data_IF_005065546970
#
_entry.id   IF_005065546970
#
_cell.length_a   1.000
_cell.length_b   1.000
_cell.length_c   1.000
_cell.angle_alpha   90.00
_cell.angle_beta   90.00
_cell.angle_gamma   90.00
#
_symmetry.space_group_name_H-M   'P 1'
#
loop_
_entity.id
_entity.type
_entity.pdbx_description
1 polymer ?
#
# COMPACT_ATOMS: atom_id res chain seq x y z
N UNK A 1 6.13 -20.42 6.85
CA UNK A 1 6.38 -19.17 6.67
C UNK A 1 5.36 -17.68 7.00
N UNK A 2 4.76 -18.15 5.46
CA UNK A 2 3.56 -16.78 5.89
C UNK A 2 2.68 -16.92 7.17
N UNK A 3 2.82 -18.05 7.58
CA UNK A 3 1.59 -18.07 9.61
C UNK A 3 2.48 -17.68 10.30
N UNK A 4 3.78 -17.60 10.10
CA UNK A 4 4.99 -16.79 11.20
C UNK A 4 4.73 -15.48 11.16
N UNK A 5 4.87 -15.01 10.33
CA UNK A 5 4.95 -13.38 9.81
C UNK A 5 3.64 -13.31 10.43
N UNK A 6 2.54 -14.08 9.98
CA UNK A 6 0.87 -13.42 10.49
C UNK A 6 0.79 -13.11 12.03
N UNK A 7 1.57 -14.35 12.88
CA UNK A 7 1.79 -14.29 13.86
C UNK A 7 2.44 -13.09 14.51
N UNK A 8 3.83 -13.08 13.84
CA UNK A 8 4.50 -11.62 14.59
C UNK A 8 4.19 -10.55 14.46
N UNK A 9 3.38 -10.06 13.61
CA UNK A 9 2.94 -9.08 13.22
C UNK A 9 1.13 -8.97 13.75
N UNK A 10 0.68 -10.03 14.37
CA UNK A 10 -0.75 -9.55 15.22
C UNK A 10 -0.41 -9.19 16.22
N UNK A 11 0.28 -7.89 16.63
CA UNK A 11 0.40 -7.27 17.88
C UNK A 11 0.50 -5.81 17.29
N UNK A 12 0.63 -5.79 16.18
CA UNK A 12 0.98 -4.42 15.52
C UNK A 12 -0.93 -3.39 15.53
N UNK A 13 -1.72 -4.06 15.52
CA UNK A 13 -3.09 -3.50 15.96
C UNK A 13 -3.42 -2.49 16.77
N UNK A 14 -2.40 -3.26 18.12
CA UNK A 14 -2.59 -2.48 19.45
C UNK A 14 -1.69 -1.10 18.72
N UNK A 15 -0.49 -0.96 18.01
CA UNK A 15 -0.44 0.70 18.40
C UNK A 15 -1.24 1.34 17.51
N UNK A 16 -1.96 1.35 16.28
CA UNK A 16 -2.99 1.85 16.15
C UNK A 16 -4.67 1.92 16.28
N UNK A 17 -4.71 1.22 17.39
CA UNK A 17 -5.96 0.82 17.66
C UNK A 17 -6.74 2.48 18.82
N UNK A 18 -7.79 2.49 18.28
CA UNK A 18 -8.33 4.02 19.47
C UNK A 18 -8.14 3.30 20.99
N UNK A 19 -8.23 4.15 21.58
CA UNK A 19 -7.97 3.87 23.22
C UNK A 19 -9.03 3.28 23.73
N UNK A 20 -8.99 2.25 24.32
CA UNK A 20 -10.24 1.47 24.75
C UNK A 20 -10.14 0.55 23.72
N UNK A 21 -9.80 0.57 22.72
CA UNK A 21 -10.23 -0.73 21.63
C UNK A 21 -9.95 -1.89 21.96
N UNK A 22 -10.12 -3.11 21.22
CA UNK A 22 -10.22 -4.66 21.45
C UNK A 22 -9.16 -5.34 20.52
N UNK A 23 -8.16 -5.60 20.50
CA UNK A 23 -7.10 -6.34 19.36
C UNK A 23 -7.29 -7.77 19.67
N UNK A 24 -7.82 -8.61 18.52
CA UNK A 24 -7.72 -9.99 18.59
C UNK A 24 -6.85 -10.56 18.41
N UNK A 25 -5.95 -12.01 19.32
CA UNK A 25 -4.84 -12.23 19.18
C UNK A 25 -5.27 -13.61 19.51
N UNK A 26 -4.18 -14.71 18.66
CA UNK A 26 -4.64 -15.76 18.96
C UNK A 26 -4.08 -16.55 20.04
N UNK A 27 -5.04 -17.36 20.73
CA UNK A 27 -4.72 -17.80 21.87
C UNK A 27 -3.33 -18.10 22.30
N UNK A 28 -2.61 -18.99 21.32
CA UNK A 28 -1.72 -19.22 21.75
C UNK A 28 -0.30 -17.89 21.46
N UNK A 29 -0.99 -17.14 21.18
CA UNK A 29 0.27 -15.77 20.76
C UNK A 29 0.02 -15.01 22.15
N UNK A 30 -1.31 -14.84 22.51
CA UNK A 30 -1.38 -14.21 23.68
C UNK A 30 -0.99 -14.31 24.67
N UNK A 31 -0.39 -16.13 25.38
CA UNK A 31 0.40 -15.73 26.36
C UNK A 31 1.81 -15.89 25.90
N UNK A 32 2.41 -15.42 24.96
CA UNK A 32 3.82 -15.02 24.67
C UNK A 32 3.67 -13.63 24.72
N UNK A 33 2.69 -13.17 24.49
CA UNK A 33 2.25 -11.76 24.31
C UNK A 33 2.23 -10.90 25.62
N UNK A 34 1.66 -11.76 26.25
CA UNK A 34 1.24 -10.81 27.71
C UNK A 34 2.43 -11.01 28.88
N UNK A 35 3.39 -12.03 28.14
CA UNK A 35 5.12 -12.22 29.05
C UNK A 35 5.69 -10.87 28.60
N UNK A 36 5.56 -9.86 27.27
CA UNK A 36 5.84 -8.96 27.20
C UNK A 36 5.38 -7.39 26.60
N UNK A 37 4.55 -7.85 27.86
CA UNK A 37 3.31 -7.22 28.03
C UNK A 37 3.74 -5.16 28.39
N UNK A 38 5.17 -5.07 29.19
CA UNK A 38 5.71 -3.21 29.25
C UNK A 38 6.07 -3.16 28.06
N UNK A 39 6.21 -3.36 26.75
CA UNK A 39 6.39 -2.85 25.56
C UNK A 39 5.33 -2.81 24.51
N UNK A 40 4.12 -2.87 24.93
CA UNK A 40 2.52 -3.15 24.36
C UNK A 40 1.77 -1.52 24.91
N UNK A 41 1.54 -0.97 24.12
CA UNK A 41 0.69 0.15 24.83
C UNK A 41 -0.67 -0.13 25.49
N UNK A 42 -0.56 0.15 26.28
CA UNK A 42 -1.47 0.10 27.81
C UNK A 42 -2.61 0.08 27.50
N UNK A 43 -3.66 1.13 26.75
CA UNK A 43 -4.75 1.44 25.92
C UNK A 43 -5.40 0.74 25.16
N UNK A 44 -5.28 -0.38 24.80
CA UNK A 44 -5.93 -1.44 24.15
C UNK A 44 -5.94 -3.34 24.93
N UNK A 45 -7.42 -3.33 24.61
CA UNK A 45 -7.82 -4.72 25.53
C UNK A 45 -7.94 -5.96 24.17
N UNK A 46 -7.12 -6.89 25.14
CA UNK A 46 -6.69 -7.75 24.27
C UNK A 46 -8.05 -9.51 24.52
N UNK A 47 -8.09 -9.54 23.17
CA UNK A 47 -9.25 -10.55 23.24
C UNK A 47 -8.53 -11.75 22.01
N UNK A 48 -8.87 -13.32 22.37
CA UNK A 48 -8.62 -14.61 21.93
C UNK A 48 -10.28 -15.01 21.21
N UNK A 49 -11.25 -14.02 21.24
CA UNK A 49 -11.90 -14.38 21.12
C UNK A 49 -12.48 -13.63 20.01
N UNK A 50 -13.54 -13.84 18.80
CA UNK A 50 -14.26 -13.38 18.01
C UNK A 50 -16.26 -12.83 18.53
N UNK A 51 -15.45 -12.04 19.40
CA UNK A 51 -17.27 -11.57 20.33
C UNK A 51 -17.97 -10.57 19.20
N UNK A 52 -19.51 -10.92 19.01
CA UNK A 52 -20.19 -10.09 18.43
C UNK A 52 -20.82 -8.77 18.91
N UNK A 53 -19.95 -8.32 20.18
CA UNK A 53 -20.18 -7.16 21.06
C UNK A 53 -19.69 -6.08 20.16
N UNK A 54 -18.65 -6.08 18.87
CA UNK A 54 -18.39 -4.80 18.72
C UNK A 54 -19.00 -4.92 17.61
N UNK A 55 -19.21 -3.44 17.34
CA UNK A 55 -19.81 -2.83 16.07
C UNK A 55 -19.24 -2.63 14.67
N UNK A 56 -17.70 -2.20 14.87
CA UNK A 56 -16.73 -2.35 14.06
C UNK A 56 -15.64 -2.59 14.13
N UNK A 57 -15.09 -3.78 13.03
CA UNK A 57 -14.07 -4.43 13.02
C UNK A 57 -13.03 -3.59 11.69
N UNK A 58 -11.83 -3.52 12.41
CA UNK A 58 -10.76 -2.58 11.54
C UNK A 58 -9.62 -3.97 11.45
N UNK A 59 -9.74 -4.42 10.02
CA UNK A 59 -8.96 -5.61 10.06
C UNK A 59 -7.55 -4.93 9.41
N UNK A 60 -6.34 -5.54 8.84
CA UNK A 60 -5.49 -5.04 8.47
C UNK A 60 -5.78 -4.73 6.91
N UNK A 61 -6.73 -6.01 6.17
CA UNK A 61 -7.36 -5.98 5.03
C UNK A 61 -8.31 -7.22 5.20
N UNK A 62 -9.46 -6.77 4.20
CA UNK A 62 -10.72 -7.42 4.07
C UNK A 62 -10.55 -8.49 3.21
N UNK A 63 -10.56 -9.98 3.63
CA UNK A 63 -9.99 -11.22 3.01
C UNK A 63 -11.98 -12.17 3.19
N UNK A 64 -12.40 -13.41 2.01
CA UNK A 64 -13.20 -13.78 2.43
C UNK A 64 -12.93 -14.85 3.32
N UNK A 65 -11.97 -15.31 4.14
CA UNK A 65 -11.81 -16.16 5.30
C UNK A 65 -12.01 -15.07 6.81
N UNK A 66 -11.72 -13.91 6.69
CA UNK A 66 -11.75 -12.88 7.84
C UNK A 66 -13.69 -12.47 8.04
N UNK A 67 -14.45 -12.72 6.99
CA UNK A 67 -15.51 -12.18 6.72
C UNK A 67 -16.45 -13.53 7.14
N UNK A 68 -15.80 -15.27 7.07
CA UNK A 68 -16.55 -16.04 6.98
C UNK A 68 -16.36 -16.37 8.55
N UNK A 69 -15.26 -15.65 9.13
CA UNK A 69 -15.01 -16.36 10.70
C UNK A 69 -15.66 -15.15 11.31
N UNK A 70 -16.62 -13.91 10.95
CA UNK A 70 -16.91 -12.93 11.34
C UNK A 70 -18.68 -13.49 11.45
N UNK A 71 -18.84 -13.97 10.40
CA UNK A 71 -20.03 -14.62 10.20
C UNK A 71 -20.47 -16.09 11.12
N UNK A 72 -19.19 -16.92 11.02
CA UNK A 72 -19.25 -18.25 12.19
C UNK A 72 -19.48 -17.70 13.54
N UNK A 73 -19.11 -16.39 13.96
CA UNK A 73 -19.39 -16.18 15.11
C UNK A 73 -20.06 -14.69 15.97
N UNK A 74 -21.00 -14.88 14.69
CA UNK A 74 -22.81 -14.02 15.04
C UNK A 74 -22.14 -12.61 14.78
N UNK A 75 -21.33 -11.95 14.45
CA UNK A 75 -21.40 -10.53 13.83
C UNK A 75 -22.33 -10.17 13.17
N UNK A 76 -22.55 -9.09 13.41
CA UNK A 76 -23.88 -8.32 12.18
C UNK A 76 -23.03 -8.17 10.94
N UNK A 77 -24.57 -8.36 10.17
CA UNK A 77 -24.20 -7.48 8.49
C UNK A 77 -23.24 -6.54 8.15
N UNK A 78 -23.52 -5.56 9.40
CA UNK A 78 -22.86 -4.26 9.07
C UNK A 78 -21.42 -4.25 9.25
N UNK A 79 -21.39 -5.52 10.49
CA UNK A 79 -19.58 -5.66 10.92
C UNK A 79 -18.46 -5.58 9.82
N UNK A 80 -18.96 -5.98 8.84
CA UNK A 80 -18.17 -6.56 7.50
C UNK A 80 -18.64 -6.11 6.27
N UNK A 81 -17.83 -6.41 5.08
CA UNK A 81 -18.12 -5.79 3.54
C UNK A 81 -19.04 -6.99 2.95
N UNK A 82 -20.50 -6.20 2.23
CA UNK A 82 -21.37 -7.64 1.36
C UNK A 82 -20.20 -8.36 0.41
N UNK A 83 -20.54 -9.29 0.11
CA UNK A 83 -20.00 -10.19 -1.15
C UNK A 83 -19.72 -9.45 -2.32
N UNK A 84 -20.47 -8.29 -2.68
CA UNK A 84 -20.21 -6.97 -3.93
C UNK A 84 -19.15 -5.99 -3.44
N UNK A 85 -19.49 -6.14 -2.22
CA UNK A 85 -18.31 -4.65 -1.79
C UNK A 85 -17.15 -5.77 -1.98
N UNK A 86 -16.74 -6.96 -1.53
CA UNK A 86 -15.46 -7.97 -1.59
C UNK A 86 -15.31 -7.95 -3.03
N UNK A 87 -16.13 -8.18 -4.10
CA UNK A 87 -15.67 -8.19 -4.74
C UNK A 87 -14.51 -7.06 -5.56
N UNK A 88 -15.67 -6.08 -5.29
CA UNK A 88 -15.45 -4.80 -6.01
C UNK A 88 -14.03 -4.15 -5.07
N UNK A 89 -13.65 -4.52 -3.45
CA UNK A 89 -12.35 -3.94 -2.76
C UNK A 89 -11.39 -4.90 -3.76
N UNK A 90 -11.53 -5.86 -3.82
CA UNK A 90 -10.58 -6.65 -4.70
C UNK A 90 -10.25 -6.24 -6.17
N UNK A 91 -11.16 -5.92 -7.01
CA UNK A 91 -11.19 -5.73 -8.00
C UNK A 91 -10.13 -4.01 -8.42
N UNK A 92 -10.34 -2.97 -7.20
CA UNK A 92 -9.54 -1.79 -7.12
C UNK A 92 -8.22 -1.64 -5.89
N UNK A 93 -8.14 -3.11 -5.65
CA UNK A 93 -6.85 -3.28 -5.13
C UNK A 93 -5.92 -4.01 -6.10
N UNK A 94 -6.04 -4.29 -7.34
CA UNK A 94 -5.43 -4.74 -8.66
C UNK A 94 -4.33 -3.56 -9.00
N UNK A 95 -3.57 -3.52 -9.67
CA UNK A 95 -2.40 -2.86 -9.96
C UNK A 95 -2.79 -2.24 -11.22
N UNK A 96 -3.53 -2.49 -12.35
CA UNK A 96 -4.60 -2.02 -13.19
C UNK A 96 -5.48 -0.52 -12.69
N UNK A 97 -5.50 -0.83 -11.53
CA UNK A 97 -6.37 0.69 -10.71
C UNK A 97 -5.34 1.75 -10.51
N UNK A 98 -4.13 1.50 -10.16
CA UNK A 98 -2.80 2.45 -10.14
C UNK A 98 -2.68 3.01 -11.35
N UNK A 99 -2.35 1.95 -12.73
CA UNK A 99 -2.64 2.20 -13.53
C UNK A 99 -3.27 3.31 -14.55
N UNK A 100 -4.52 3.38 -14.29
CA UNK A 100 -5.48 4.11 -15.04
C UNK A 100 -5.63 5.57 -13.76
N UNK A 101 -5.41 5.32 -12.43
CA UNK A 101 -5.15 6.68 -11.56
C UNK A 101 -3.67 7.31 -12.11
N UNK A 102 -2.58 6.86 -12.34
CA UNK A 102 -1.23 7.77 -12.61
C UNK A 102 -1.66 8.69 -13.95
N UNK A 103 -2.52 7.50 -15.38
CA UNK A 103 -2.71 8.57 -16.21
C UNK A 103 -3.56 9.39 -15.93
N UNK A 104 -4.72 9.70 -15.13
CA UNK A 104 -5.22 10.68 -14.86
C UNK A 104 -4.56 11.93 -14.03
N UNK A 105 -3.59 11.08 -12.58
CA UNK A 105 -2.85 12.53 -12.39
C UNK A 105 -1.87 12.79 -13.01
N UNK A 106 -1.27 12.29 -14.27
CA UNK A 106 -0.03 13.41 -15.25
C UNK A 106 -0.90 14.10 -15.77
N UNK A 107 -2.39 13.79 -16.27
CA UNK A 107 -3.45 14.86 -17.22
C UNK A 107 -3.61 16.04 -16.24
N UNK A 108 -4.58 15.43 -15.22
CA UNK A 108 -4.85 16.63 -14.61
C UNK A 108 -4.01 17.89 -13.50
N UNK A 109 -2.08 17.29 -13.37
CA UNK A 109 -1.14 17.98 -12.59
C UNK A 109 -0.64 18.56 -13.88
N UNK A 110 -0.64 18.10 -15.11
CA UNK A 110 -0.53 19.04 -16.27
C UNK A 110 1.07 20.30 -16.60
N UNK A 111 1.78 19.63 -17.78
CA UNK A 111 2.99 20.15 -17.91
C UNK A 111 3.95 21.32 -17.39
N UNK A 112 3.18 21.86 -16.40
CA UNK A 112 4.22 22.47 -15.25
C UNK A 112 4.72 21.61 -13.87
N UNK A 113 4.22 20.16 -13.76
CA UNK A 113 4.76 19.58 -12.95
C UNK A 113 6.00 18.95 -13.51
N UNK A 114 7.37 18.31 -12.53
CA UNK A 114 8.26 17.40 -13.19
C UNK A 114 7.48 15.69 -12.84
N UNK A 115 6.40 15.68 -13.41
CA UNK A 115 5.46 13.98 -13.07
C UNK A 115 6.67 13.17 -14.25
N UNK A 116 6.90 11.90 -13.84
CA UNK A 116 6.88 10.40 -15.01
C UNK A 116 6.16 9.90 -14.67
N UNK A 117 6.36 8.53 -15.51
CA UNK A 117 5.69 7.45 -14.82
C UNK A 117 4.65 6.98 -15.84
N UNK A 118 4.87 6.19 -16.41
CA UNK A 118 4.00 5.52 -17.88
C UNK A 118 3.79 3.57 -17.08
N UNK A 119 2.38 3.28 -17.17
CA UNK A 119 2.12 2.01 -16.98
C UNK A 119 1.39 1.18 -17.64
N UNK A 120 1.17 0.16 -18.62
CA UNK A 120 0.28 -0.34 -19.50
C UNK A 120 -0.37 -1.86 -18.64
N UNK A 121 -1.29 -1.61 -19.09
CA UNK A 121 -2.16 -2.93 -18.69
C UNK A 121 -2.41 -4.36 -20.01
N UNK A 122 -1.24 -5.42 -19.79
CA UNK A 122 -1.19 -6.11 -21.41
C UNK A 122 -2.39 -7.26 -20.73
N UNK A 123 -2.59 -7.46 -21.87
CA UNK A 123 -3.67 -8.70 -22.00
C UNK A 123 -3.40 -10.27 -22.63
N UNK A 124 -2.02 -10.05 -23.57
CA UNK A 124 -1.63 -11.41 -23.96
C UNK A 124 0.06 -11.03 -24.18
N UNK A 125 0.50 -12.58 -24.48
CA UNK A 125 1.70 -12.45 -24.49
C UNK A 125 2.40 -12.09 -25.29
N UNK A 126 1.84 -11.37 -26.88
CA UNK A 126 2.35 -10.78 -28.08
C UNK A 126 2.18 -9.51 -27.39
N UNK A 127 1.34 -8.84 -26.60
CA UNK A 127 1.36 -7.27 -26.13
C UNK A 127 2.58 -7.15 -25.14
N UNK A 128 2.86 -7.92 -24.37
CA UNK A 128 3.78 -8.19 -23.63
C UNK A 128 5.26 -8.44 -24.41
N UNK A 129 5.01 -9.33 -25.43
CA UNK A 129 6.54 -9.40 -26.53
C UNK A 129 6.98 -7.78 -27.16
N UNK A 130 5.53 -7.15 -27.64
CA UNK A 130 5.82 -5.93 -28.02
C UNK A 130 6.44 -5.13 -27.12
N UNK A 131 5.34 -4.70 -25.58
CA UNK A 131 6.52 -3.73 -24.51
C UNK A 131 7.49 -4.21 -24.45
N UNK A 132 7.85 -5.32 -24.24
CA UNK A 132 9.52 -5.43 -23.77
C UNK A 132 10.96 -5.04 -24.89
N UNK A 133 10.16 -5.41 -26.14
CA UNK A 133 10.67 -4.87 -27.15
C UNK A 133 10.96 -3.31 -27.47
N UNK A 134 9.88 -2.52 -26.74
CA UNK A 134 10.21 -1.46 -26.72
C UNK A 134 10.87 -0.16 -26.05
N UNK A 135 10.76 -1.19 -24.74
CA UNK A 135 11.09 -0.81 -23.29
C UNK A 135 12.05 -2.24 -22.76
N UNK A 136 13.53 -2.11 -23.15
CA UNK A 136 14.41 -2.68 -22.96
C UNK A 136 15.32 -3.37 -21.59
N UNK A 137 14.84 -1.81 -20.82
CA UNK A 137 14.85 -1.98 -19.42
C UNK A 137 13.22 -2.09 -18.50
N UNK A 138 12.94 -2.94 -18.24
CA UNK A 138 11.01 -2.75 -18.12
C UNK A 138 10.68 -3.46 -16.69
N UNK A 139 10.01 -3.55 -15.59
CA UNK A 139 9.53 -4.30 -14.85
C UNK A 139 8.34 -4.56 -15.17
N UNK A 140 8.05 -5.73 -15.57
CA UNK A 140 6.61 -6.66 -15.29
C UNK A 140 5.68 -6.97 -13.75
N UNK A 141 4.50 -7.10 -13.55
CA UNK A 141 4.18 -7.16 -12.55
C UNK A 141 2.76 -7.81 -12.65
N UNK A 142 2.71 -8.76 -11.61
CA UNK A 142 1.02 -9.54 -11.75
C UNK A 142 0.52 -8.27 -10.88
N UNK A 143 -1.13 -8.40 -11.45
CA UNK A 143 -1.70 -7.67 -11.31
C UNK A 143 -2.13 -7.39 -9.42
N UNK A 144 -2.30 -8.61 -8.86
CA UNK A 144 -2.44 -9.27 -7.48
C UNK A 144 -0.86 -10.48 -7.12
N UNK A 145 -0.44 -9.09 -6.36
CA UNK A 145 0.89 -9.75 -5.83
C UNK A 145 1.66 -8.62 -4.81
N UNK A 146 2.18 -9.13 -3.89
CA UNK A 146 2.30 -8.16 -2.51
C UNK A 146 4.10 -8.53 -2.15
N UNK A 147 4.51 -7.80 -1.11
CA UNK A 147 6.22 -7.98 -0.65
C UNK A 147 7.24 -8.03 -1.71
N UNK A 148 6.79 -7.34 -2.89
CA UNK A 148 7.76 -7.78 -4.27
C UNK A 148 8.01 -9.14 -4.76
N UNK A 149 6.87 -10.05 -4.61
CA UNK A 149 6.93 -10.78 -5.55
C UNK A 149 5.49 -10.79 -6.52
N UNK A 150 5.98 -11.41 -7.61
CA UNK A 150 5.20 -11.46 -8.82
C UNK A 150 5.82 -9.96 -9.78
N UNK A 151 7.05 -9.45 -9.37
CA UNK A 151 7.79 -8.71 -10.01
C UNK A 151 9.05 -9.56 -10.31
N UNK A 152 8.89 -8.86 -12.03
CA UNK A 152 10.34 -9.42 -12.95
C UNK A 152 10.49 -8.47 -13.42
N UNK A 153 11.78 -8.32 -13.19
CA UNK A 153 12.94 -7.70 -14.07
C UNK A 153 13.17 -8.05 -15.24
N UNK A 154 13.23 -6.78 -16.13
CA UNK A 154 13.26 -7.10 -17.78
C UNK A 154 14.43 -6.78 -18.41
N UNK A 155 15.60 -7.25 -18.88
CA UNK A 155 16.70 -6.72 -19.53
C UNK A 155 16.85 -7.09 -20.62
N UNK A 156 16.67 -6.24 -21.91
CA UNK A 156 16.18 -6.40 -23.27
C UNK A 156 16.05 -8.11 -24.10
N UNK A 157 15.41 -9.19 -23.12
CA UNK A 157 15.45 -10.74 -23.33
C UNK A 157 14.18 -11.00 -23.01
N UNK A 158 13.21 -11.61 -24.06
CA UNK A 158 12.82 -12.40 -23.90
C UNK A 158 12.94 -13.93 -23.24
N UNK A 159 12.93 -14.36 -22.40
CA UNK A 159 13.60 -15.53 -21.74
C UNK A 159 12.25 -16.79 -21.97
N UNK A 160 12.84 -18.16 -21.98
CA UNK A 160 11.66 -19.25 -21.92
C UNK A 160 10.75 -18.89 -20.25
N UNK A 161 11.74 -18.91 -19.33
CA UNK A 161 11.38 -18.82 -17.35
C UNK A 161 10.49 -17.30 -18.05
N UNK A 162 10.87 -16.44 -18.14
CA UNK A 162 9.83 -14.91 -17.94
C UNK A 162 8.74 -15.52 -19.25
N UNK A 163 8.28 -16.33 -20.37
CA UNK A 163 7.04 -15.99 -21.12
C UNK A 163 6.18 -17.51 -20.43
N UNK A 164 7.26 -18.45 -19.33
CA UNK A 164 6.49 -19.50 -18.87
C UNK A 164 5.59 -18.96 -17.82
N UNK A 165 6.41 -17.61 -17.16
CA UNK A 165 5.70 -16.61 -15.95
C UNK A 165 4.65 -15.78 -16.15
N UNK A 166 4.90 -15.33 -17.48
CA UNK A 166 3.69 -14.96 -18.48
C UNK A 166 2.71 -15.51 -18.78
N UNK A 167 2.67 -16.49 -19.39
CA UNK A 167 1.96 -17.62 -19.42
C UNK A 167 0.87 -17.76 -18.30
N UNK A 168 1.37 -18.27 -17.08
CA UNK A 168 0.74 -18.42 -15.95
C UNK A 168 0.02 -17.15 -15.31
N UNK A 169 0.29 -15.79 -15.41
CA UNK A 169 -0.34 -14.88 -14.91
C UNK A 169 -1.27 -14.19 -15.78
N UNK A 170 -0.92 -14.28 -16.87
CA UNK A 170 -2.25 -14.07 -17.61
C UNK A 170 -3.61 -15.08 -17.82
N UNK A 171 -3.34 -16.81 -17.48
CA UNK A 171 -3.86 -17.77 -17.46
C UNK A 171 -4.56 -17.60 -15.95
N UNK A 172 -4.00 -16.77 -15.05
CA UNK A 172 -4.89 -16.65 -13.53
C UNK A 172 -5.57 -15.40 -13.33
N UNK A 173 -4.92 -14.66 -14.07
CA UNK A 173 -5.03 -13.27 -13.39
C UNK A 173 -5.01 -12.38 -15.13
N UNK A 174 -5.42 -12.81 -16.01
CA UNK A 174 -6.22 -12.34 -16.76
C UNK A 174 -4.98 -11.48 -17.74
N UNK A 175 -4.01 -10.64 -17.25
CA UNK A 175 -3.45 -9.54 -17.26
C UNK A 175 -2.08 -9.17 -16.75
N UNK A 176 -1.32 -8.64 -17.39
CA UNK A 176 0.63 -8.50 -16.87
C UNK A 176 0.49 -6.80 -17.11
N UNK A 177 0.92 -6.17 -15.37
CA UNK A 177 1.25 -4.67 -15.71
C UNK A 177 2.65 -4.92 -15.97
N UNK A 178 2.84 -4.03 -17.64
CA UNK A 178 4.61 -3.56 -18.03
C UNK A 178 4.58 -2.06 -17.47
N UNK A 179 6.18 -1.79 -17.16
CA UNK A 179 6.53 -0.24 -16.77
C UNK A 179 7.83 -0.46 -16.83
N UNK A 180 8.09 0.87 -17.75
CA UNK A 180 9.28 1.08 -17.93
C UNK A 180 10.39 1.39 -16.96
N UNK A 181 11.57 0.68 -16.67
CA UNK A 181 12.49 0.70 -15.48
C UNK A 181 13.25 2.06 -15.30
N UNK A 182 12.51 3.20 -14.31
CA UNK A 182 13.29 4.40 -13.89
C UNK A 182 14.20 4.41 -12.83
N UNK A 183 15.39 5.10 -13.20
CA UNK A 183 16.36 5.61 -11.82
C UNK A 183 15.81 6.27 -11.07
N UNK A 184 14.86 5.46 -10.18
CA UNK A 184 14.93 5.74 -8.47
C UNK A 184 15.62 6.19 -7.63
N UNK A 185 15.52 6.85 -7.25
CA UNK A 185 16.06 8.18 -5.78
C UNK A 185 15.67 7.46 -4.68
N UNK A 186 14.47 7.95 -4.35
CA UNK A 186 14.21 7.85 -3.04
C UNK A 186 12.61 7.18 -3.14
N UNK A 187 11.87 6.20 -2.73
CA UNK A 187 10.60 5.66 -2.29
C UNK A 187 10.17 6.18 -1.09
N UNK A 188 8.87 6.30 -1.58
CA UNK A 188 8.09 7.17 -0.57
C UNK A 188 6.51 6.86 -0.51
N UNK A 189 5.70 6.87 -0.04
CA UNK A 189 3.95 7.10 0.24
C UNK A 189 3.30 8.36 0.90
N UNK A 190 2.15 8.45 -0.08
CA UNK A 190 1.09 9.67 0.94
C UNK A 190 0.18 8.45 1.14
N UNK A 191 -0.11 8.33 2.53
CA UNK A 191 -1.35 7.72 2.93
C UNK A 191 -2.69 8.57 3.29
N UNK A 192 -3.65 7.70 3.03
CA UNK A 192 -4.88 8.23 3.06
C UNK A 192 -5.89 7.73 4.12
N UNK A 193 -7.06 8.13 4.30
CA UNK A 193 -7.95 7.48 5.38
C UNK A 193 -9.01 7.77 4.33
N UNK A 194 -10.20 6.61 3.75
CA UNK A 194 -11.56 6.85 3.32
C UNK A 194 -12.54 6.80 4.04
N UNK A 195 -13.53 7.72 4.82
CA UNK A 195 -14.63 7.52 5.74
C UNK A 195 -15.85 7.08 4.58
N UNK A 196 -16.62 6.95 5.70
CA UNK A 196 -17.83 6.22 5.27
C UNK A 196 -18.69 6.84 4.31
N UNK A 197 -18.66 8.37 3.80
CA UNK A 197 -19.29 8.89 2.54
C UNK A 197 -18.61 9.28 1.67
N UNK A 198 -17.25 8.32 1.48
CA UNK A 198 -16.41 7.97 0.73
C UNK A 198 -15.52 8.81 0.06
N UNK A 199 -14.99 10.01 1.06
CA UNK A 199 -14.09 10.86 1.07
C UNK A 199 -13.03 10.01 1.06
N UNK A 200 -11.94 11.12 0.82
CA UNK A 200 -10.19 10.73 1.15
C UNK A 200 -9.87 11.87 1.98
N UNK A 201 -9.19 11.36 2.81
CA UNK A 201 -8.33 12.53 3.59
C UNK A 201 -6.90 12.22 3.66
N UNK A 202 -5.81 13.49 3.33
CA UNK A 202 -4.60 12.97 3.45
C UNK A 202 -4.57 12.89 4.91
N UNK A 203 -3.36 11.69 5.42
CA UNK A 203 -2.89 11.53 6.73
C UNK A 203 -1.54 11.57 6.78
N UNK A 204 -0.77 11.75 6.19
CA UNK A 204 0.74 12.03 6.18
C UNK A 204 1.51 11.23 4.95
N UNK A 205 2.87 11.54 4.99
CA UNK A 205 3.50 11.07 4.54
C UNK A 205 4.45 9.54 4.85
N UNK A 206 4.42 8.91 4.55
CA UNK A 206 5.46 7.83 4.78
C UNK A 206 6.94 7.47 4.02
N UNK A 207 8.06 7.68 4.44
CA UNK A 207 9.51 7.69 3.69
C UNK A 207 10.05 6.09 4.38
N UNK A 208 9.91 5.04 3.37
CA UNK A 208 10.46 3.92 3.45
C UNK A 208 11.60 3.78 2.28
N UNK A 209 12.25 2.48 2.53
CA UNK A 209 13.29 1.93 2.22
C UNK A 209 13.16 0.62 1.76
N UNK A 210 13.46 0.01 0.32
CA UNK A 210 13.52 -1.27 -0.28
C UNK A 210 14.59 -1.84 -0.71
N UNK A 211 14.90 -2.98 -1.00
CA UNK A 211 15.74 -3.38 -0.72
C UNK A 211 16.26 -3.36 -2.61
N UNK A 212 17.52 -4.35 -3.27
CA UNK A 212 17.48 -4.25 -4.73
C UNK A 212 16.51 -5.02 -5.67
N UNK A 213 16.20 -5.62 -4.54
CA UNK A 213 14.77 -6.91 -5.19
C UNK A 213 13.31 -5.91 -5.27
N UNK A 214 13.25 -5.04 -4.21
CA UNK A 214 11.73 -4.18 -4.13
C UNK A 214 10.86 -4.26 -2.72
N UNK A 215 11.62 -5.16 -2.03
CA UNK A 215 10.98 -5.84 -0.59
C UNK A 215 11.42 -4.35 -0.19
N UNK A 216 10.32 -4.23 0.99
CA UNK A 216 10.03 -3.72 1.70
C UNK A 216 11.37 -3.61 2.95
N UNK A 217 11.68 -2.71 3.66
CA UNK A 217 12.93 -3.15 4.54
C UNK A 217 12.53 -2.25 6.40
N UNK A 218 12.07 -0.97 5.85
CA UNK A 218 11.78 0.24 6.88
C UNK A 218 11.53 1.18 6.75
N UNK A 219 11.09 2.35 7.59
CA UNK A 219 9.95 3.01 7.61
C UNK A 219 10.73 4.05 8.37
N UNK A 220 10.92 5.41 8.14
CA UNK A 220 11.34 6.15 8.64
C UNK A 220 10.27 6.67 10.08
N UNK A 221 10.53 6.91 11.08
CA UNK A 221 9.76 7.26 12.24
C UNK A 221 10.18 8.67 12.06
N UNK A 222 9.29 9.75 11.62
CA UNK A 222 9.14 11.23 11.60
C UNK A 222 7.94 12.01 11.37
N UNK A 223 7.53 13.34 11.99
CA UNK A 223 6.90 14.07 11.63
C UNK A 223 7.32 14.60 10.21
N UNK A 224 5.40 14.88 9.81
CA UNK A 224 5.68 15.02 8.46
C UNK A 224 6.51 16.34 7.41
N UNK A 225 6.95 16.88 8.37
CA UNK A 225 7.43 18.36 7.86
C UNK A 225 8.72 17.75 7.88
N UNK A 226 9.55 17.44 8.40
CA UNK A 226 10.66 16.23 7.96
C UNK A 226 11.03 15.61 6.96
N UNK A 227 9.90 14.43 6.68
CA UNK A 227 9.66 13.85 5.52
C UNK A 227 9.40 14.78 4.15
N UNK A 228 8.55 15.56 4.31
CA UNK A 228 8.17 16.25 2.94
C UNK A 228 9.42 17.57 2.87
N UNK A 229 10.52 17.73 3.86
CA UNK A 229 11.71 18.64 3.62
C UNK A 229 12.78 17.91 2.93
N UNK A 230 12.75 15.96 3.02
CA UNK A 230 13.87 15.56 2.45
C UNK A 230 13.15 15.15 0.98
N UNK A 231 12.00 14.89 0.88
CA UNK A 231 11.48 15.15 -0.48
C UNK A 231 11.78 15.91 -1.23
N UNK A 232 11.47 17.31 -0.52
CA UNK A 232 11.54 18.59 -1.09
C UNK A 232 13.07 19.43 -1.96
N UNK A 233 14.08 18.09 -1.01
CA UNK A 233 15.26 18.61 -1.72
C UNK A 233 15.18 17.98 -3.38
N UNK A 234 14.32 17.42 -3.84
CA UNK A 234 14.31 16.51 -5.40
C UNK A 234 13.06 17.93 -6.01
N UNK A 235 11.92 17.88 -5.48
CA UNK A 235 10.73 18.45 -5.72
C UNK A 235 9.78 19.28 -4.89
N UNK A 236 9.65 20.21 -5.24
CA UNK A 236 9.01 21.27 -4.23
C UNK A 236 8.02 21.05 -3.48
N UNK A 237 7.71 21.07 -2.33
CA UNK A 237 6.87 20.93 -1.12
C UNK A 237 5.20 21.68 -2.25
N UNK A 238 5.27 22.02 -3.15
CA UNK A 238 3.98 22.70 -3.49
C UNK A 238 3.65 21.89 -4.66
N UNK A 239 4.27 21.26 -5.06
CA UNK A 239 4.44 20.11 -6.27
C UNK A 239 3.83 18.66 -5.59
N UNK A 240 4.17 18.62 -4.36
CA UNK A 240 3.70 17.02 -3.56
C UNK A 240 2.47 17.60 -3.21
N UNK A 241 2.09 18.52 -2.53
CA UNK A 241 0.58 19.31 -2.15
C UNK A 241 -0.31 19.13 -3.40
N UNK A 242 0.15 19.91 -4.48
CA UNK A 242 -0.85 19.67 -5.64
C UNK A 242 -1.06 18.14 -6.03
N UNK A 243 -0.25 16.96 -5.83
CA UNK A 243 -0.29 15.74 -6.36
C UNK A 243 -1.47 15.12 -5.16
N UNK A 244 -0.61 15.54 -3.67
CA UNK A 244 -1.58 15.14 -2.61
C UNK A 244 -3.62 15.25 -3.24
N UNK A 245 -3.70 16.67 -3.43
CA UNK A 245 -4.97 16.96 -3.57
C UNK A 245 -5.79 16.52 -4.78
N UNK A 246 -4.96 16.15 -5.64
CA UNK A 246 -5.11 15.87 -7.04
C UNK A 246 -5.74 14.11 -6.63
N UNK A 247 -4.25 13.53 -5.76
CA UNK A 247 -4.87 12.06 -5.92
C UNK A 247 -5.91 11.90 -4.42
N UNK A 248 -6.27 13.06 -3.96
CA UNK A 248 -7.75 12.80 -3.30
C UNK A 248 -8.80 12.47 -3.49
N UNK A 249 -9.19 13.56 -4.71
CA UNK A 249 -10.19 13.67 -5.67
C UNK A 249 -10.14 11.96 -6.90
N UNK A 250 -8.80 11.73 -7.44
CA UNK A 250 -9.09 10.81 -8.07
C UNK A 250 -9.15 8.90 -7.26
N UNK A 251 -8.46 8.86 -6.10
CA UNK A 251 -9.14 8.15 -5.26
C UNK A 251 -10.20 8.07 -4.48
N UNK A 252 -10.97 9.18 -3.93
CA UNK A 252 -12.56 9.16 -4.42
C UNK A 252 -13.39 8.51 -5.16
N UNK A 253 -12.65 9.58 -6.21
CA UNK A 253 -13.80 8.65 -8.15
C UNK A 253 -13.29 7.28 -7.99
N UNK A 254 -12.11 6.52 -7.16
CA UNK A 254 -12.13 5.09 -7.54
C UNK A 254 -12.90 4.45 -6.44
N UNK A 255 -12.70 4.66 -5.37
CA UNK A 255 -13.09 4.28 -4.04
C UNK A 255 -14.91 3.99 -4.07
N UNK A 256 -15.16 5.42 -4.49
CA UNK A 256 -17.34 5.46 -4.15
C UNK A 256 -17.95 4.84 -3.59
N UNK A 257 -17.48 5.05 -2.05
CA UNK A 257 -18.12 4.21 -1.56
C UNK A 257 -17.57 2.63 -0.92
N UNK A 258 -16.84 2.11 -1.90
CA UNK A 258 -16.50 0.71 -2.14
C UNK A 258 -15.73 0.28 -0.72
N UNK A 259 -15.21 1.29 -0.48
CA UNK A 259 -14.13 0.92 0.57
C UNK A 259 -14.43 2.10 2.35
N UNK A 260 -13.65 1.83 3.29
CA UNK A 260 -13.70 2.13 4.28
C UNK A 260 -12.29 1.76 4.87
N UNK A 261 -11.29 3.04 5.15
CA UNK A 261 -10.54 2.45 5.86
C UNK A 261 -9.14 3.11 5.72
N UNK A 262 -8.06 2.55 6.04
CA UNK A 262 -6.68 3.37 5.53
C UNK A 262 -6.40 2.69 4.30
N UNK A 263 -5.71 3.52 3.49
CA UNK A 263 -5.09 3.16 2.23
C UNK A 263 -3.44 3.63 2.09
N UNK A 264 -2.37 3.40 1.49
CA UNK A 264 -1.63 4.22 0.50
C UNK A 264 -1.15 4.17 -0.51
N UNK A 265 -0.67 5.95 -1.04
CA UNK A 265 -0.23 5.39 -2.35
C UNK A 265 1.03 5.24 -2.60
N UNK A 266 2.22 4.40 -3.06
CA UNK A 266 3.36 4.48 -3.07
C UNK A 266 3.63 5.37 -4.51
N UNK A 267 4.52 5.69 -4.29
CA UNK A 267 5.27 7.00 -5.04
C UNK A 267 6.96 6.70 -5.19
N UNK A 268 7.63 7.52 -6.31
CA UNK A 268 9.22 7.48 -6.18
C UNK A 268 9.42 8.73 -6.72
N UNK A 269 10.65 9.15 -6.20
CA UNK A 269 11.41 10.36 -7.34
C UNK A 269 12.42 9.57 -7.92
N UNK A 270 12.61 10.05 -8.93
CA UNK A 270 13.15 9.44 -10.22
C UNK A 270 14.47 10.36 -10.70
N UNK A 271 15.60 10.41 -10.94
CA UNK A 271 16.32 11.10 -11.95
C UNK A 271 15.91 11.05 -13.28
N UNK A 272 15.77 12.21 -13.69
CA UNK A 272 15.57 12.31 -15.63
C UNK A 272 16.88 12.43 -16.41
N UNK A 273 16.58 12.02 -17.70
CA UNK A 273 17.40 11.86 -18.45
C UNK A 273 18.18 13.27 -18.78
N UNK A 274 17.44 14.25 -18.11
CA UNK A 274 17.94 15.62 -18.45
C UNK A 274 18.77 16.08 -16.91
N UNK A 275 19.32 15.32 -16.35
CA UNK A 275 19.84 15.29 -14.89
C UNK A 275 19.22 16.03 -13.75
N UNK A 276 18.06 16.49 -14.20
CA UNK A 276 16.94 16.87 -13.25
C UNK A 276 16.24 15.77 -12.07
N UNK A 277 15.05 16.00 -11.67
CA UNK A 277 14.25 14.75 -11.06
C UNK A 277 12.61 15.43 -11.15
N UNK A 278 12.02 14.00 -11.30
CA UNK A 278 10.71 14.07 -11.20
C UNK A 278 9.90 12.70 -10.00
N UNK A 279 8.57 13.51 -9.53
CA UNK A 279 8.11 12.68 -9.10
C UNK A 279 7.30 11.48 -10.08
N UNK A 280 7.05 10.21 -9.69
CA UNK A 280 6.33 8.97 -10.19
C UNK A 280 5.13 8.70 -9.21
N UNK A 281 3.90 9.47 -9.41
CA UNK A 281 2.75 9.50 -8.02
C UNK A 281 1.93 9.21 -7.88
N UNK A 282 2.26 7.63 -8.60
CA UNK A 282 1.63 6.46 -8.36
C UNK A 282 1.95 5.11 -8.43
N UNK A 283 2.70 4.40 -7.94
CA UNK A 283 3.27 2.99 -8.46
C UNK A 283 2.70 2.13 -8.25
N UNK A 284 1.73 2.12 -6.85
CA UNK A 284 0.77 1.44 -6.38
C UNK A 284 0.18 2.02 -5.57
N UNK A 285 -1.02 1.29 -5.67
CA UNK A 285 -2.35 1.55 -4.65
C UNK A 285 -2.75 0.15 -3.71
N UNK A 286 -1.95 0.94 -2.28
CA UNK A 286 -2.52 -0.03 -1.30
C UNK A 286 -3.48 0.12 -0.36
N UNK A 287 -4.98 -0.54 -0.85
CA UNK A 287 -6.17 -0.49 -0.41
C UNK A 287 -6.23 -1.65 0.52
N UNK A 288 -5.54 -1.24 2.10
CA UNK A 288 -5.23 -1.83 3.04
C UNK A 288 -4.47 -0.97 4.11
N UNK A 289 -4.60 -1.70 5.42
CA UNK A 289 -3.50 -0.87 6.63
C UNK A 289 -2.75 -1.52 5.91
N UNK A 290 -1.39 -0.27 5.57
CA UNK A 290 -0.57 -0.97 5.18
C UNK A 290 0.69 -0.45 6.39
N UNK A 291 2.32 -0.57 6.23
CA UNK A 291 3.75 0.10 7.10
C UNK A 291 3.84 1.46 7.33
N UNK A 292 3.37 2.30 6.30
CA UNK A 292 3.25 3.36 5.64
C UNK A 292 1.89 3.78 7.04
N UNK A 293 1.15 3.77 6.95
CA UNK A 293 0.41 3.84 7.71
C UNK A 293 0.36 3.70 9.23
N UNK A 294 0.63 2.54 9.70
CA UNK A 294 1.46 2.16 10.94
C UNK A 294 2.44 2.79 11.71
N UNK A 295 3.29 3.19 10.94
CA UNK A 295 4.66 3.92 11.12
C UNK A 295 3.89 5.72 11.33
N UNK A 296 3.15 6.41 10.59
CA UNK A 296 2.12 7.33 10.88
C UNK A 296 1.68 7.33 12.15
N UNK A 297 0.60 6.49 12.14
CA UNK A 297 -0.05 6.20 13.90
C UNK A 297 1.19 5.85 15.05
N UNK A 298 1.68 5.36 14.96
CA UNK A 298 2.84 5.07 16.12
C UNK A 298 3.56 6.41 16.02
N UNK A 299 4.11 7.27 15.21
CA UNK A 299 5.01 8.35 15.09
C UNK A 299 3.63 9.42 15.90
N UNK A 300 2.18 9.89 15.60
CA UNK A 300 1.49 10.24 16.28
C UNK A 300 1.39 10.29 17.77
N UNK A 301 1.44 8.94 17.94
CA UNK A 301 0.57 8.46 19.30
C UNK A 301 1.76 8.18 20.07
N UNK A 302 2.96 7.97 19.71
CA UNK A 302 3.87 7.65 21.12
C UNK A 302 5.57 8.06 20.97
N UNK A 303 5.59 9.22 19.93
CA UNK A 303 6.48 9.71 19.53
C UNK A 303 6.95 11.15 19.88
N UNK A 304 7.34 11.67 20.86
CA UNK A 304 7.38 13.03 21.01
C UNK A 304 7.91 14.18 20.02
N UNK A 305 7.28 14.94 19.97
CA UNK A 305 7.97 16.24 18.80
C UNK A 305 9.62 16.47 18.83
N UNK A 306 9.89 16.38 17.91
CA UNK A 306 11.64 16.81 17.77
C UNK A 306 12.44 15.84 17.85
N UNK A 307 11.61 14.35 18.29
CA UNK A 307 12.27 12.92 17.90
C UNK A 307 12.49 12.34 16.95
N UNK A 308 13.62 12.44 16.10
CA UNK A 308 13.71 11.31 15.23
C UNK A 308 14.45 10.15 15.36
N UNK A 309 13.54 8.75 14.90
CA UNK A 309 14.19 7.24 14.93
C UNK A 309 14.13 7.12 13.77
N UNK A 310 14.90 6.40 13.66
CA UNK A 310 15.55 5.52 12.38
C UNK A 310 15.18 3.80 13.54
N UNK A 311 13.65 3.72 12.70
CA UNK A 311 13.62 2.02 13.52
C UNK A 311 12.41 1.21 12.45
N UNK A 312 13.22 0.12 12.42
CA UNK A 312 12.35 -1.06 11.57
C UNK A 312 11.29 -1.36 11.54
N UNK A 313 10.06 -1.34 10.97
CA UNK A 313 9.23 -1.80 11.61
C UNK A 313 8.81 -2.99 10.54
N UNK A 314 9.56 -4.24 11.37
CA UNK A 314 9.16 -5.13 10.85
C UNK A 314 8.64 -6.17 10.82
#
# INVERSE_FOLDING_TARGET
>A
MPLMLAAELSVLPAWYAEQGGTVWLDSALRMKTMERQSFLPPSVNWTSEFLPIYNKVIPWGWNPSLVRRLQEAGFPDTAYPSVERMKRIRQISGRQTAVKVLRRLCRHIGGNIPTLGEAFVLSSTEKVKAFVLSHPRALLKAPWSGSGRGIQYVSGSFTIPLEGWIRHILTTQHEVIGEPFYDKLLDFAMEFFADEWGQVHFIGYSLFETDKRGVYKENLLAADRVIEERISTYVSAEILHQVGRALQVELAEVIKGSYEGYLGVDMMICRTQNGGYAIHPCVEINLRMNMGVVARLIYDNYVCDGVQDRKSVV
#
